data_IF_453614914859
#
_entry.id   IF_453614914859
#
_cell.length_a   1.000
_cell.length_b   1.000
_cell.length_c   1.000
_cell.angle_alpha   90.00
_cell.angle_beta   90.00
_cell.angle_gamma   90.00
#
_symmetry.space_group_name_H-M   'P 1'
#
loop_
_entity.id
_entity.type
_entity.pdbx_description
1 polymer ?
#
# COMPACT_ATOMS: atom_id res chain seq x y z
N UNK A 1 21.19 18.25 16.52
CA UNK A 1 19.37 17.94 15.90
C UNK A 1 19.91 17.79 14.14
N UNK A 2 20.38 16.46 13.88
CA UNK A 2 20.44 16.07 12.92
C UNK A 2 19.42 16.33 12.02
N UNK A 3 19.25 16.89 10.95
CA UNK A 3 18.23 16.85 9.73
C UNK A 3 17.99 15.60 9.59
N UNK A 4 16.89 14.79 9.63
CA UNK A 4 16.39 13.74 9.31
C UNK A 4 16.10 14.03 7.47
N UNK A 5 16.59 13.39 6.67
CA UNK A 5 16.43 13.43 5.72
C UNK A 5 15.31 12.23 5.41
N UNK A 6 14.01 13.65 4.28
CA UNK A 6 12.49 12.99 4.12
C UNK A 6 12.34 12.73 2.59
N UNK A 7 11.87 11.99 2.09
CA UNK A 7 11.68 11.66 1.00
C UNK A 7 9.99 11.70 0.85
N UNK A 8 9.52 13.10 -0.30
CA UNK A 8 8.27 12.92 -0.48
C UNK A 8 7.87 12.04 -2.01
N UNK A 9 6.85 11.43 -1.24
CA UNK A 9 6.62 10.62 -2.99
C UNK A 9 4.96 10.24 -2.96
N UNK A 10 4.78 10.93 -4.40
CA UNK A 10 3.03 10.65 -4.83
C UNK A 10 3.14 9.84 -5.69
N UNK A 11 1.83 8.95 -5.99
CA UNK A 11 1.75 7.78 -7.15
C UNK A 11 -0.26 7.96 -7.28
N UNK A 12 -0.58 7.73 -8.70
CA UNK A 12 -1.56 7.72 -8.85
C UNK A 12 -2.18 5.93 -8.82
N UNK A 13 -3.88 5.59 -8.43
CA UNK A 13 -3.97 4.83 -8.74
C UNK A 13 -5.59 4.73 -8.77
N UNK A 14 -5.44 3.67 -10.41
CA UNK A 14 -6.92 4.02 -10.89
C UNK A 14 -8.14 4.02 -9.73
N UNK A 15 -8.02 3.04 -8.60
CA UNK A 15 -8.81 3.00 -7.48
C UNK A 15 -7.99 2.52 -6.44
N UNK A 16 -8.95 2.42 -5.49
CA UNK A 16 -8.40 1.73 -4.40
C UNK A 16 -9.06 1.42 -3.51
N UNK A 17 -9.26 -0.15 -2.64
CA UNK A 17 -10.17 -1.14 -1.85
C UNK A 17 -10.56 -0.57 -0.68
N UNK A 18 -11.47 -0.25 0.12
CA UNK A 18 -11.58 -0.30 1.47
C UNK A 18 -11.71 -1.98 2.28
N UNK A 19 -12.79 -2.45 2.57
CA UNK A 19 -13.14 -3.34 3.40
C UNK A 19 -13.83 -4.50 2.55
N UNK A 20 -13.91 -5.48 2.88
CA UNK A 20 -14.47 -6.55 2.36
C UNK A 20 -15.45 -6.70 3.31
N UNK A 21 -16.96 -6.84 3.15
CA UNK A 21 -17.53 -7.43 3.68
C UNK A 21 -18.28 -8.71 3.04
N UNK A 22 -17.84 -9.69 4.08
CA UNK A 22 -18.58 -11.16 4.33
C UNK A 22 -19.77 -11.00 5.03
N UNK A 23 -20.66 -11.05 4.78
CA UNK A 23 -21.94 -11.22 5.72
C UNK A 23 -22.14 -10.90 7.23
N UNK A 24 -22.71 -9.84 7.12
CA UNK A 24 -23.78 -9.39 7.91
C UNK A 24 -25.04 -8.14 7.12
N UNK A 25 -25.96 -8.75 7.05
CA UNK A 25 -27.21 -8.04 6.35
C UNK A 25 -27.67 -7.06 6.41
N UNK A 26 -26.96 -6.10 7.72
CA UNK A 26 -27.71 -4.83 8.41
C UNK A 26 -27.27 -3.52 7.84
N UNK A 27 -25.99 -3.51 6.92
CA UNK A 27 -25.87 -2.16 6.68
C UNK A 27 -24.89 -2.15 5.19
N UNK A 28 -25.50 -1.41 4.43
CA UNK A 28 -25.14 -1.39 2.77
C UNK A 28 -24.27 -0.04 3.03
N UNK A 29 -23.76 0.41 3.95
CA UNK A 29 -23.02 2.19 3.82
C UNK A 29 -21.56 1.78 3.38
N UNK A 30 -20.74 2.31 2.78
CA UNK A 30 -19.36 2.43 2.55
C UNK A 30 -18.84 2.75 3.97
N UNK A 31 -17.76 2.03 4.52
CA UNK A 31 -17.06 2.32 5.83
C UNK A 31 -15.78 2.48 5.23
N UNK A 32 -15.21 2.18 4.41
CA UNK A 32 -13.56 2.32 4.02
C UNK A 32 -12.86 1.87 5.39
N UNK A 33 -13.46 1.16 6.47
CA UNK A 33 -12.31 0.86 7.62
C UNK A 33 -10.76 0.76 7.55
N UNK A 34 -10.38 0.02 6.60
CA UNK A 34 -9.22 -0.52 6.31
C UNK A 34 -8.29 0.86 5.97
N UNK A 35 -9.19 1.94 5.37
CA UNK A 35 -8.54 2.77 4.88
C UNK A 35 -8.89 4.18 5.68
N UNK A 36 -9.16 4.25 7.09
CA UNK A 36 -9.19 5.68 7.68
C UNK A 36 -8.39 5.37 9.31
N UNK A 37 -8.08 6.75 9.46
CA UNK A 37 -7.55 6.95 10.81
C UNK A 37 -8.67 7.90 11.28
N UNK A 38 -9.37 7.14 12.81
CA UNK A 38 -9.36 8.59 13.79
C UNK A 38 -8.70 9.51 14.13
N UNK A 39 -8.88 10.95 13.77
CA UNK A 39 -7.99 11.80 14.89
C UNK A 39 -9.17 12.66 15.77
N UNK A 40 -8.69 12.64 17.17
CA UNK A 40 -9.56 12.87 18.07
C UNK A 40 -10.64 13.95 18.02
N UNK A 41 -10.31 14.81 16.60
CA UNK A 41 -10.87 16.27 16.79
C UNK A 41 -10.90 16.34 15.31
N UNK A 42 -11.10 15.63 14.24
CA UNK A 42 -11.37 15.62 12.98
C UNK A 42 -11.90 14.29 12.33
N UNK A 43 -13.01 14.96 11.23
CA UNK A 43 -13.61 13.77 10.41
C UNK A 43 -12.17 12.94 9.62
N UNK A 44 -13.17 11.82 9.09
CA UNK A 44 -12.52 10.35 8.88
C UNK A 44 -11.24 10.53 7.65
N UNK A 45 -10.10 10.75 7.64
CA UNK A 45 -8.57 10.89 6.67
C UNK A 45 -8.49 9.50 6.29
N UNK A 46 -9.09 9.41 4.80
CA UNK A 46 -8.24 8.64 4.11
C UNK A 46 -7.10 8.25 3.63
N UNK A 47 -6.07 6.90 4.34
CA UNK A 47 -5.08 6.64 4.30
C UNK A 47 -4.35 5.36 3.76
N UNK A 48 -3.30 4.75 3.14
CA UNK A 48 -2.94 3.36 2.94
C UNK A 48 -1.99 3.15 4.11
N UNK A 49 -1.57 2.57 4.95
CA UNK A 49 -0.94 2.23 6.21
C UNK A 49 0.71 2.25 5.80
N UNK A 50 1.33 2.52 6.59
CA UNK A 50 2.50 2.58 6.15
C UNK A 50 3.20 1.23 5.67
N UNK A 51 2.82 0.67 6.37
CA UNK A 51 3.10 -1.11 6.79
C UNK A 51 2.88 -1.71 4.99
N UNK A 52 1.62 -1.13 4.04
CA UNK A 52 1.24 -1.98 3.09
C UNK A 52 2.23 -0.98 2.20
N UNK A 53 2.80 -0.03 2.49
CA UNK A 53 3.18 0.30 1.38
C UNK A 53 4.68 -0.15 1.57
N UNK A 54 5.43 -0.04 2.85
CA UNK A 54 6.60 -0.91 3.28
C UNK A 54 6.83 -2.42 2.20
N UNK A 55 5.23 -3.40 2.38
CA UNK A 55 5.39 -4.58 1.55
C UNK A 55 5.28 -4.39 0.38
N UNK A 56 4.69 -3.39 -0.20
CA UNK A 56 4.92 -3.20 -1.90
C UNK A 56 6.34 -2.71 -2.56
N UNK A 57 7.21 -2.11 -1.67
CA UNK A 57 9.09 -1.42 -1.60
C UNK A 57 9.23 -3.20 -1.45
N UNK A 58 9.37 -3.65 -0.14
CA UNK A 58 10.10 -4.90 0.16
C UNK A 58 9.95 -5.94 -1.23
N UNK A 59 8.72 -6.12 -1.69
CA UNK A 59 8.06 -6.96 -3.44
C UNK A 59 8.92 -6.59 -3.83
N UNK A 60 8.71 -5.09 -4.33
CA UNK A 60 9.50 -4.62 -5.54
C UNK A 60 11.36 -4.76 -5.88
N UNK A 61 11.88 -4.60 -4.52
CA UNK A 61 13.11 -4.83 -4.20
C UNK A 61 13.30 -6.34 -4.67
N UNK A 62 12.91 -7.03 -3.79
CA UNK A 62 12.84 -8.71 -3.90
C UNK A 62 12.38 -9.24 -5.98
N UNK A 63 11.82 -8.26 -6.37
CA UNK A 63 11.97 -8.84 -7.75
C UNK A 63 12.38 -8.29 -8.63
N UNK A 64 13.07 -6.82 -8.42
CA UNK A 64 14.79 -6.66 -8.67
C UNK A 64 16.03 -6.99 -8.27
N UNK A 65 15.86 -8.38 -7.67
CA UNK A 65 17.17 -9.41 -7.60
C UNK A 65 18.00 -8.62 -6.51
N UNK A 66 17.59 -7.69 -5.58
CA UNK A 66 18.40 -6.95 -4.68
C UNK A 66 18.80 -8.08 -3.24
N UNK A 67 19.95 -7.58 -2.80
CA UNK A 67 20.42 -9.04 -1.82
C UNK A 67 19.82 -8.54 -0.92
N UNK A 68 19.30 -9.85 -0.25
CA UNK A 68 18.66 -9.73 1.23
C UNK A 68 19.12 -8.76 2.05
N UNK A 69 20.52 -8.82 2.40
CA UNK A 69 20.90 -7.96 3.12
C UNK A 69 20.94 -6.72 3.17
N UNK A 70 20.56 -5.88 1.83
CA UNK A 70 20.15 -4.73 1.77
C UNK A 70 19.09 -4.28 1.92
N UNK A 71 18.28 -5.19 1.24
CA UNK A 71 16.51 -5.18 1.95
C UNK A 71 16.33 -5.17 3.73
N UNK A 72 17.15 -5.87 4.28
CA UNK A 72 16.70 -6.14 5.77
C UNK A 72 17.46 -4.93 6.37
N UNK A 73 18.58 -4.33 5.46
CA UNK A 73 19.34 -3.22 6.03
C UNK A 73 18.32 -1.94 5.87
N UNK A 74 18.16 -1.74 4.63
CA UNK A 74 16.86 -0.83 4.64
C UNK A 74 15.34 -0.64 5.07
N UNK A 75 14.92 -1.84 5.01
CA UNK A 75 13.65 -2.17 5.33
C UNK A 75 13.48 -2.82 6.60
N UNK A 76 14.31 -3.47 7.17
CA UNK A 76 14.15 -4.38 8.76
C UNK A 76 13.64 -5.73 8.09
N UNK A 77 14.56 -6.76 9.12
CA UNK A 77 14.02 -7.66 8.75
C UNK A 77 12.85 -8.53 9.01
N UNK A 78 12.26 -9.35 8.55
CA UNK A 78 10.68 -9.76 8.97
C UNK A 78 10.99 -10.78 10.28
N UNK A 79 10.19 -11.03 10.67
CA UNK A 79 10.23 -11.63 12.60
C UNK A 79 11.00 -12.90 12.61
N UNK A 80 12.41 -13.49 12.92
CA UNK A 80 13.02 -14.43 12.75
C UNK A 80 12.94 -15.16 13.76
N UNK A 81 12.03 -16.21 13.51
CA UNK A 81 11.90 -17.24 14.72
C UNK A 81 12.96 -18.04 15.67
N UNK A 82 14.34 -18.23 14.83
CA UNK A 82 15.58 -18.30 15.42
C UNK A 82 16.56 -17.52 16.29
N UNK A 83 16.36 -15.93 15.61
CA UNK A 83 17.14 -14.96 16.86
C UNK A 83 16.13 -14.06 17.89
N UNK A 84 15.08 -14.34 17.73
CA UNK A 84 14.51 -13.62 19.04
C UNK A 84 14.47 -12.39 18.26
N UNK A 85 14.93 -11.75 17.54
CA UNK A 85 15.70 -10.36 17.30
C UNK A 85 15.47 -9.70 15.99
N UNK A 86 14.29 -8.45 16.10
CA UNK A 86 14.09 -7.63 14.62
C UNK A 86 14.92 -6.58 14.28
N UNK A 87 15.77 -6.52 13.16
CA UNK A 87 16.99 -5.81 12.84
C UNK A 87 16.07 -4.52 12.51
N UNK A 88 16.12 -3.26 12.93
CA UNK A 88 15.03 -2.17 12.67
C UNK A 88 15.88 -1.83 11.50
N UNK A 89 15.07 -0.78 10.49
CA UNK A 89 15.58 -0.73 8.72
C UNK A 89 15.65 0.59 9.26
N UNK A 90 16.48 1.04 8.08
CA UNK A 90 17.37 2.44 8.14
C UNK A 90 16.23 3.70 7.81
N UNK A 91 15.39 2.99 6.98
CA UNK A 91 14.09 4.16 6.82
C UNK A 91 12.39 3.51 7.33
N UNK A 92 11.93 4.60 7.88
CA UNK A 92 10.52 4.68 8.20
C UNK A 92 9.71 5.17 6.87
N UNK A 93 8.67 4.49 6.87
CA UNK A 93 7.63 4.41 5.53
C UNK A 93 6.44 5.18 6.52
N UNK A 94 6.34 6.48 6.36
CA UNK A 94 5.15 7.00 6.78
C UNK A 94 3.79 6.94 6.17
N UNK A 95 2.18 6.92 6.31
CA UNK A 95 0.86 6.95 6.26
C UNK A 95 0.90 7.52 4.70
N UNK A 96 0.44 6.92 3.76
CA UNK A 96 -0.30 6.96 2.51
C UNK A 96 -1.40 8.09 2.52
N UNK A 97 -1.29 9.13 2.89
CA UNK A 97 -2.67 10.18 2.58
C UNK A 97 -3.25 10.15 1.42
N UNK A 98 -4.67 10.05 1.25
CA UNK A 98 -5.39 9.99 -0.02
C UNK A 98 -5.58 11.51 -0.38
N UNK A 99 -5.30 12.28 -1.36
CA UNK A 99 -5.96 13.56 -1.30
C UNK A 99 -6.99 13.80 -2.29
N UNK A 100 -7.84 14.92 -1.27
CA UNK A 100 -9.70 14.66 -1.42
C UNK A 100 -10.42 14.04 -1.76
N UNK A 101 -11.78 14.47 -2.13
CA UNK A 101 -12.47 13.86 -1.64
C UNK A 101 -12.93 12.85 -3.18
N UNK A 102 -13.10 11.43 -2.82
CA UNK A 102 -13.37 10.83 -4.10
C UNK A 102 -14.53 9.76 -3.91
N UNK A 103 -15.33 9.63 -5.21
CA UNK A 103 -16.63 8.78 -4.91
C UNK A 103 -16.01 7.30 -4.68
N UNK A 104 -17.33 7.05 -3.55
CA UNK A 104 -17.21 6.01 -3.12
C UNK A 104 -18.28 4.80 -3.82
N UNK A 105 -17.73 3.45 -3.88
CA UNK A 105 -19.07 2.65 -4.95
C UNK A 105 -18.46 1.11 -3.57
N UNK A 106 -19.78 -0.26 -3.82
CA UNK A 106 -19.85 -1.41 -3.30
C UNK A 106 -19.95 -1.90 -5.09
N UNK A 107 -18.79 -2.88 -5.11
CA UNK A 107 -18.75 -3.47 -6.24
C UNK A 107 -19.52 -4.97 -5.88
N UNK A 108 -20.38 -5.62 -5.79
CA UNK A 108 -20.86 -7.28 -5.59
C UNK A 108 -20.41 -7.99 -6.70
N UNK A 109 -19.94 -9.08 -6.27
CA UNK A 109 -19.49 -10.41 -6.80
C UNK A 109 -20.08 -11.49 -6.60
N UNK A 110 -20.21 -12.43 -7.05
CA UNK A 110 -20.81 -13.92 -6.94
C UNK A 110 -19.65 -14.75 -6.89
N UNK A 111 -19.57 -15.89 -6.28
CA UNK A 111 -18.79 -17.13 -5.91
C UNK A 111 -19.33 -18.35 -6.86
N UNK A 112 -19.07 -18.23 -8.64
CA UNK A 112 -19.45 -19.36 -8.55
C UNK A 112 -18.61 -20.67 -8.56
N UNK A 113 -19.21 -21.72 -8.71
CA UNK A 113 -18.90 -23.33 -8.60
C UNK A 113 -18.47 -23.73 -10.14
N UNK A 114 -16.74 -24.01 -10.24
CA UNK A 114 -16.36 -24.02 -11.43
C UNK A 114 -16.62 -25.23 -11.95
N UNK A 115 -16.86 -26.50 -11.15
CA UNK A 115 -17.19 -27.95 -11.53
C UNK A 115 -18.91 -27.96 -11.67
N UNK A 116 -19.75 -27.06 -11.40
CA UNK A 116 -20.99 -27.25 -11.77
C UNK A 116 -21.55 -26.36 -11.56
N UNK A 117 -21.11 -25.00 -12.15
CA UNK A 117 -21.38 -23.92 -12.56
C UNK A 117 -22.84 -23.29 -11.82
N UNK A 118 -22.83 -23.20 -10.66
CA UNK A 118 -23.86 -22.89 -9.63
C UNK A 118 -23.69 -21.94 -8.63
N UNK A 119 -24.43 -20.91 -8.22
CA UNK A 119 -24.27 -20.52 -7.37
C UNK A 119 -24.44 -20.57 -5.79
N UNK A 120 -23.78 -21.11 -4.41
CA UNK A 120 -24.31 -21.33 -3.26
C UNK A 120 -24.74 -20.42 -2.46
N UNK A 121 -25.10 -20.85 -1.93
CA UNK A 121 -26.37 -20.09 -0.49
C UNK A 121 -24.63 -19.39 -0.02
N UNK A 122 -24.77 -17.82 0.10
CA UNK A 122 -23.45 -17.36 0.85
C UNK A 122 -22.21 -16.64 -0.11
N UNK A 123 -22.25 -17.28 -1.11
CA UNK A 123 -21.72 -17.04 -2.38
C UNK A 123 -21.69 -15.30 -2.96
N UNK A 124 -22.45 -14.37 -2.28
CA UNK A 124 -22.20 -12.92 -2.45
C UNK A 124 -21.45 -12.69 -1.65
N UNK A 125 -20.70 -11.76 -2.15
CA UNK A 125 -19.84 -10.73 -1.30
C UNK A 125 -19.36 -9.47 -2.68
N UNK A 126 -19.13 -8.44 -1.03
CA UNK A 126 -18.90 -6.88 -1.80
C UNK A 126 -17.57 -6.27 -1.70
N UNK A 127 -17.37 -5.66 -2.58
CA UNK A 127 -16.07 -4.86 -2.29
C UNK A 127 -16.47 -3.25 -2.13
N UNK A 128 -16.07 -2.69 -1.07
CA UNK A 128 -15.99 -1.03 -1.11
C UNK A 128 -14.70 -0.18 -2.08
N UNK A 129 -14.82 0.27 -2.67
CA UNK A 129 -13.98 1.00 -3.68
C UNK A 129 -14.04 2.57 -3.74
N UNK A 130 -13.01 2.95 -3.55
CA UNK A 130 -12.63 4.37 -3.77
C UNK A 130 -12.33 4.67 -5.38
N UNK A 131 -13.18 5.37 -5.88
CA UNK A 131 -13.30 5.09 -7.09
C UNK A 131 -12.40 6.47 -7.81
N UNK A 132 -11.80 6.32 -9.02
CA UNK A 132 -10.95 7.72 -9.70
C UNK A 132 -9.57 7.73 -9.62
N UNK A 133 -9.01 8.55 -10.14
CA UNK A 133 -7.52 8.71 -9.96
C UNK A 133 -6.98 9.44 -8.84
N UNK A 134 -6.50 8.63 -7.86
CA UNK A 134 -6.64 8.52 -6.09
C UNK A 134 -5.19 8.84 -6.50
N UNK A 135 -4.86 10.02 -5.99
CA UNK A 135 -3.71 10.04 -5.69
C UNK A 135 -2.93 10.21 -4.27
N UNK A 136 -1.96 9.61 -4.24
CA UNK A 136 -1.52 9.15 -2.43
C UNK A 136 -0.08 9.62 -2.13
N UNK A 137 0.14 10.73 -1.40
CA UNK A 137 1.57 11.27 -0.85
C UNK A 137 1.67 10.78 0.20
N UNK A 138 2.89 9.95 0.27
CA UNK A 138 3.60 9.49 1.48
C UNK A 138 5.43 9.87 1.86
N UNK A 139 5.37 10.19 2.86
CA UNK A 139 7.16 10.30 3.38
C UNK A 139 7.44 9.07 3.85
N UNK A 140 9.35 8.98 3.32
CA UNK A 140 10.23 8.27 3.36
C UNK A 140 11.10 9.06 4.37
N UNK A 141 11.02 8.53 5.20
CA UNK A 141 12.32 9.06 6.57
C UNK A 141 13.48 8.44 6.42
N UNK A 142 14.47 8.78 6.23
CA UNK A 142 15.57 8.34 6.44
C UNK A 142 16.48 7.90 7.86
N UNK A 143 16.21 7.38 9.16
CA UNK A 143 16.34 7.36 10.28
C UNK A 143 18.22 7.37 10.29
N UNK A 144 18.36 6.73 9.36
CA UNK A 144 20.25 6.25 9.39
C UNK A 144 20.79 6.70 7.94
N UNK A 145 21.42 7.66 7.72
CA UNK A 145 22.45 7.45 6.30
C UNK A 145 22.24 6.58 4.96
N UNK A 146 21.71 6.67 4.23
CA UNK A 146 21.42 5.40 3.34
C UNK A 146 22.75 5.70 2.05
N UNK A 147 23.59 4.89 2.02
CA UNK A 147 24.47 4.67 0.86
C UNK A 147 24.03 3.80 -0.60
N UNK A 148 24.37 2.69 -1.06
CA UNK A 148 24.26 2.01 -2.07
C UNK A 148 22.23 1.62 -1.22
N UNK A 149 22.29 1.34 -0.76
CA UNK A 149 20.46 1.43 -0.69
C UNK A 149 19.43 2.42 -1.17
N UNK A 150 20.26 3.77 -1.32
CA UNK A 150 19.07 4.97 -1.55
C UNK A 150 19.05 4.38 -3.62
N UNK A 151 19.99 4.39 -4.24
CA UNK A 151 19.71 3.64 -5.63
C UNK A 151 18.62 2.21 -5.73
N UNK A 152 18.54 1.26 -4.81
CA UNK A 152 17.50 0.56 -4.70
C UNK A 152 16.92 1.17 -4.40
N UNK A 153 16.20 1.76 -3.28
CA UNK A 153 14.83 2.13 -3.07
C UNK A 153 14.34 3.30 -4.24
N UNK A 154 15.34 4.40 -4.77
CA UNK A 154 14.32 4.51 -5.82
C UNK A 154 14.81 3.84 -7.04
N UNK A 155 15.29 2.41 -7.36
CA UNK A 155 14.36 1.70 -8.25
C UNK A 155 12.93 1.02 -7.85
N UNK A 156 13.09 0.81 -6.44
CA UNK A 156 11.70 0.04 -5.91
C UNK A 156 10.65 0.96 -5.75
N UNK A 157 10.99 2.13 -5.82
CA UNK A 157 10.11 3.06 -6.18
C UNK A 157 9.56 3.17 -7.63
N UNK A 158 10.45 3.47 -8.34
CA UNK A 158 10.06 4.03 -9.66
C UNK A 158 8.91 2.42 -10.07
N UNK A 159 9.41 1.06 -9.73
CA UNK A 159 9.07 -0.05 -10.00
C UNK A 159 6.84 0.07 -9.02
N UNK A 160 6.67 0.99 -8.51
CA UNK A 160 5.31 0.85 -7.88
C UNK A 160 4.74 1.04 -8.83
N UNK A 161 4.82 1.84 -10.19
CA UNK A 161 3.93 2.32 -11.42
C UNK A 161 3.72 1.16 -12.17
N UNK A 162 4.43 0.39 -12.02
CA UNK A 162 3.42 -1.09 -12.70
C UNK A 162 2.98 -2.57 -11.40
N UNK A 163 3.24 -1.39 -10.24
CA UNK A 163 2.39 -2.43 -8.96
C UNK A 163 0.98 -2.12 -8.81
N UNK A 164 -0.01 -3.41 -8.00
CA UNK A 164 -1.16 -2.83 -7.26
C UNK A 164 -0.76 -2.70 -5.78
N UNK A 165 -1.63 -1.85 -5.06
CA UNK A 165 -1.88 -1.48 -4.08
C UNK A 165 -3.15 -2.03 -3.40
N UNK A 166 -2.90 -2.67 -2.03
CA UNK A 166 -3.90 -3.71 -1.66
C UNK A 166 -4.36 -4.92 -2.18
N UNK A 167 -4.84 -5.79 -1.96
CA UNK A 167 -5.63 -7.05 -2.47
C UNK A 167 -6.70 -6.72 -3.61
N UNK A 168 -6.61 -7.23 -4.60
CA UNK A 168 -7.38 -7.36 -5.82
C UNK A 168 -6.69 -7.26 -7.03
N UNK A 169 -5.30 -6.94 -7.34
CA UNK A 169 -5.11 -6.47 -8.55
C UNK A 169 -5.04 -7.54 -9.78
N UNK A 170 -5.49 -8.92 -9.71
CA UNK A 170 -6.28 -9.64 -10.74
C UNK A 170 -7.52 -9.19 -10.95
N UNK A 171 -7.92 -8.29 -10.81
CA UNK A 171 -9.42 -7.98 -10.82
C UNK A 171 -9.22 -6.23 -11.45
N UNK A 172 -8.26 -5.58 -11.40
CA UNK A 172 -8.06 -4.81 -11.83
C UNK A 172 -8.56 -3.46 -10.55
N UNK A 173 -7.91 -4.17 -9.63
CA UNK A 173 -8.05 -2.90 -8.62
C UNK A 173 -6.85 -2.53 -7.92
N UNK A 174 -6.43 -1.43 -7.32
CA UNK A 174 -5.63 -0.71 -7.00
C UNK A 174 -4.51 -0.22 -7.86
N UNK A 175 -4.37 -0.66 -9.39
CA UNK A 175 -3.62 -0.37 -10.37
C UNK A 175 -2.94 1.33 -10.38
N UNK A 176 -1.83 1.13 -9.63
CA UNK A 176 -1.09 2.64 -9.81
C UNK A 176 -0.27 2.24 -11.50
N UNK A 177 -0.59 3.90 -11.97
CA UNK A 177 -0.42 4.32 -13.12
C UNK A 177 0.60 5.11 -13.28
N UNK A 178 1.11 6.35 -12.41
CA UNK A 178 1.88 7.48 -12.46
C UNK A 178 2.52 6.97 -10.33
N UNK A 179 4.01 7.46 -10.73
CA UNK A 179 4.82 7.66 -9.60
C UNK A 179 5.60 8.79 -9.22
N UNK A 180 5.82 9.42 -9.14
CA UNK A 180 6.59 11.03 -8.87
C UNK A 180 7.67 10.64 -7.74
N UNK A 181 8.68 10.54 -7.89
CA UNK A 181 10.00 10.92 -6.68
C UNK A 181 10.24 11.74 -6.44
N UNK A 182 11.00 12.01 -4.90
CA UNK A 182 11.17 13.08 -4.81
C UNK A 182 12.88 13.30 -5.37
N UNK A 183 12.95 14.11 -6.37
CA UNK A 183 14.31 15.19 -6.73
C UNK A 183 15.68 14.53 -6.30
N UNK A 184 15.84 13.87 -4.79
CA UNK A 184 16.74 13.41 -4.56
C UNK A 184 17.00 12.22 -4.90
N UNK A 185 16.11 11.29 -5.31
CA UNK A 185 15.77 10.06 -5.56
C UNK A 185 15.68 9.83 -6.85
N UNK A 186 15.61 11.27 -7.76
CA UNK A 186 15.18 10.88 -9.18
C UNK A 186 16.71 11.39 -9.73
N UNK A 187 17.65 11.94 -9.50
CA UNK A 187 18.56 12.11 -9.91
C UNK A 187 19.72 11.06 -9.72
N UNK A 188 19.48 9.58 -9.20
CA UNK A 188 20.13 8.98 -8.99
C UNK A 188 20.21 7.74 -9.90
#
# INVERSE_FOLDING_TARGET
MNSRTVYTISLIAENLRGHTDSQEATNFDVDLKALYIKKPEMERVLVIPGSSLKGLIRRNLKTLGVDRDIIESLLGSEFNDQTERSIPGKVFIGWGYIVGEKPKRTRYGIRVNDKLGIVNKGALFSYELLLGDIEVMFDIYEVVPLKDEKRELARALKLLKFSTIGWGGSRGIGIVTEVKLDDRLEKI
#
